data_IF_011635807260
#
_entry.id   IF_011635807260
#
_cell.length_a   1.000
_cell.length_b   1.000
_cell.length_c   1.000
_cell.angle_alpha   90.00
_cell.angle_beta   90.00
_cell.angle_gamma   90.00
#
_symmetry.space_group_name_H-M   'P 1'
#
loop_
_entity.id
_entity.type
_entity.pdbx_description
1 polymer ?
#
# COMPACT_ATOMS: atom_id res chain seq x y z
N UNK A 1 5.77 29.96 0.87
CA UNK A 1 5.27 29.60 0.04
C UNK A 1 5.49 28.77 -1.14
N UNK A 2 6.29 27.72 -1.12
CA UNK A 2 7.02 26.85 -2.57
C UNK A 2 6.78 26.87 -3.68
N UNK A 3 7.62 27.31 -3.89
CA UNK A 3 8.28 27.66 -5.69
C UNK A 3 7.71 26.06 -6.10
N UNK A 4 6.91 26.21 -7.29
CA UNK A 4 5.85 25.01 -7.54
C UNK A 4 7.41 24.52 -8.43
N UNK A 5 8.08 24.78 -9.22
CA UNK A 5 9.63 24.10 -9.73
C UNK A 5 10.22 22.96 -9.17
N UNK A 6 10.16 22.88 -7.44
CA UNK A 6 10.49 22.37 -6.48
C UNK A 6 10.03 21.41 -5.93
N UNK A 7 8.59 21.15 -6.57
CA UNK A 7 7.88 19.69 -6.63
C UNK A 7 8.09 18.76 -7.88
N UNK A 8 9.31 19.20 -8.70
CA UNK A 8 9.33 18.38 -9.99
C UNK A 8 10.48 17.23 -9.56
N UNK A 9 11.44 18.10 -8.82
CA UNK A 9 12.75 17.06 -8.48
C UNK A 9 12.59 16.68 -7.25
N UNK A 10 11.33 16.75 -6.06
CA UNK A 10 10.86 15.97 -5.16
C UNK A 10 9.73 15.09 -5.60
N UNK A 11 9.36 15.15 -6.46
CA UNK A 11 7.84 14.18 -7.32
C UNK A 11 9.52 12.77 -7.69
N UNK A 12 10.42 13.20 -8.23
CA UNK A 12 10.83 12.42 -9.08
C UNK A 12 11.77 11.70 -7.74
N UNK A 13 12.62 12.39 -6.94
CA UNK A 13 13.43 11.54 -5.74
C UNK A 13 12.80 10.67 -5.35
N UNK A 14 11.32 11.20 -4.94
CA UNK A 14 10.22 10.12 -4.75
C UNK A 14 9.96 8.75 -5.10
N UNK A 15 10.15 9.04 -6.05
CA UNK A 15 9.47 7.81 -7.27
C UNK A 15 10.45 6.77 -7.58
N UNK A 16 11.50 7.50 -7.80
CA UNK A 16 12.97 6.85 -7.24
C UNK A 16 13.60 5.97 -6.76
N UNK A 17 13.54 6.61 -5.35
CA UNK A 17 13.86 6.51 -3.60
C UNK A 17 12.88 5.50 -2.93
N UNK A 18 11.15 5.58 -3.36
CA UNK A 18 10.46 4.64 -2.53
C UNK A 18 10.16 3.73 -4.03
N UNK A 19 9.27 4.11 -4.41
CA UNK A 19 7.87 2.89 -5.17
C UNK A 19 8.73 2.53 -6.28
N UNK A 20 9.67 2.90 -7.07
CA UNK A 20 10.42 2.18 -8.34
C UNK A 20 11.20 0.99 -7.59
N UNK A 21 12.08 1.04 -6.29
CA UNK A 21 12.80 0.04 -5.56
C UNK A 21 11.63 -0.97 -5.23
N UNK A 22 10.68 -0.54 -4.46
CA UNK A 22 9.79 -1.61 -3.39
C UNK A 22 9.26 -2.42 -4.18
N UNK A 23 8.50 -1.37 -5.44
CA UNK A 23 7.50 -2.51 -6.12
C UNK A 23 7.98 -3.60 -7.06
N UNK A 24 9.22 -3.13 -7.22
CA UNK A 24 10.57 -4.69 -8.07
C UNK A 24 10.71 -5.55 -7.21
N UNK A 25 11.19 -5.31 -6.51
CA UNK A 25 11.45 -6.61 -5.10
C UNK A 25 9.55 -7.25 -4.48
N UNK A 26 8.30 -6.02 -4.10
CA UNK A 26 7.79 -6.42 -3.51
C UNK A 26 6.83 -7.76 -4.79
N UNK A 27 6.54 -6.58 -5.69
CA UNK A 27 5.58 -7.05 -7.07
C UNK A 27 6.26 -7.47 -8.02
N UNK A 28 7.66 -7.41 -8.22
CA UNK A 28 8.35 -7.32 -9.54
C UNK A 28 8.50 -9.01 -8.90
N UNK A 29 9.14 -9.26 -7.99
CA UNK A 29 9.16 -10.59 -6.98
C UNK A 29 8.92 -11.69 -6.02
N UNK A 30 8.62 -10.91 -5.45
CA UNK A 30 7.82 -11.78 -4.22
C UNK A 30 6.52 -12.03 -4.14
N UNK A 31 5.11 -11.20 -5.08
CA UNK A 31 4.35 -11.71 -5.11
C UNK A 31 3.74 -12.35 -6.26
N UNK A 32 4.46 -12.35 -7.37
CA UNK A 32 4.63 -13.31 -8.17
C UNK A 32 5.04 -14.29 -7.85
N UNK A 33 6.01 -14.85 -6.85
CA UNK A 33 6.19 -16.44 -6.50
C UNK A 33 5.49 -16.61 -5.13
N UNK A 34 4.31 -15.87 -4.45
CA UNK A 34 3.48 -15.91 -3.51
C UNK A 34 2.45 -16.79 -4.41
N UNK A 35 1.86 -16.16 -5.23
CA UNK A 35 1.01 -16.55 -6.15
C UNK A 35 1.29 -17.86 -7.11
N UNK A 36 2.38 -18.31 -7.01
CA UNK A 36 2.64 -19.46 -7.33
C UNK A 36 1.57 -20.78 -6.87
N UNK A 37 1.91 -20.59 -5.16
CA UNK A 37 1.67 -21.46 -4.07
C UNK A 37 0.11 -21.10 -3.58
N UNK A 38 -0.20 -19.72 -3.68
CA UNK A 38 -1.66 -19.00 -3.10
C UNK A 38 -2.14 -18.39 -3.69
N UNK A 39 -3.65 -18.25 -3.82
CA UNK A 39 -4.53 -17.61 -3.76
C UNK A 39 -3.87 -16.47 -4.19
N UNK A 40 -4.61 -14.91 -4.68
CA UNK A 40 -3.98 -13.59 -4.63
C UNK A 40 -3.96 -13.03 -3.51
N UNK A 41 -5.13 -13.56 -2.75
CA UNK A 41 -5.60 -12.65 -1.14
C UNK A 41 -4.72 -12.73 -0.04
N UNK A 42 -4.08 -14.23 -0.06
CA UNK A 42 -3.67 -14.99 0.64
C UNK A 42 -2.31 -14.10 0.41
N UNK A 43 -1.97 -14.33 -0.61
CA UNK A 43 -0.58 -13.35 -1.14
C UNK A 43 -0.77 -12.47 -0.66
N UNK A 44 -1.23 -11.57 -0.91
CA UNK A 44 -1.29 -10.41 -0.49
C UNK A 44 -1.11 -9.83 1.31
N UNK A 45 -2.12 -10.92 1.85
CA UNK A 45 -1.94 -10.78 3.43
C UNK A 45 -0.17 -10.99 3.59
N UNK A 46 0.13 -11.80 3.31
CA UNK A 46 1.69 -12.74 3.37
C UNK A 46 2.54 -11.21 3.11
N UNK A 47 2.45 -10.87 1.74
CA UNK A 47 3.10 -9.47 1.38
C UNK A 47 3.10 -8.21 2.38
N UNK A 48 1.53 -7.97 2.62
CA UNK A 48 1.26 -7.09 3.68
C UNK A 48 2.29 -6.99 5.17
N UNK A 49 1.67 -8.49 5.87
CA UNK A 49 3.23 -8.91 6.80
C UNK A 49 4.70 -8.52 6.44
N UNK A 50 5.03 -9.03 5.59
CA UNK A 50 6.77 -8.28 5.31
C UNK A 50 6.83 -7.21 4.95
N UNK A 51 6.11 -6.52 4.58
CA UNK A 51 6.01 -4.76 3.98
C UNK A 51 6.14 -4.08 5.06
N UNK A 52 4.98 -4.28 5.89
CA UNK A 52 4.72 -3.61 7.16
C UNK A 52 5.68 -3.67 8.00
N UNK A 53 6.72 -4.74 8.09
CA UNK A 53 7.84 -5.02 8.89
C UNK A 53 8.93 -4.61 8.86
N UNK A 54 9.30 -4.51 7.39
CA UNK A 54 10.63 -3.89 6.60
C UNK A 54 9.78 -2.02 7.10
N UNK A 55 8.90 -1.71 7.36
CA UNK A 55 8.91 0.07 7.81
C UNK A 55 9.10 -0.32 8.97
N UNK A 56 9.39 -1.30 9.96
CA UNK A 56 9.42 -1.36 11.05
C UNK A 56 10.89 -0.42 12.36
N UNK A 57 11.61 0.02 11.46
CA UNK A 57 12.95 0.87 11.60
C UNK A 57 12.33 2.04 11.73
N UNK A 58 11.50 2.33 10.67
CA UNK A 58 11.18 4.18 10.47
C UNK A 58 10.26 4.65 11.75
N UNK A 59 9.71 4.15 12.51
CA UNK A 59 9.31 4.42 13.93
C UNK A 59 10.41 4.58 14.66
N UNK A 60 11.63 4.25 14.51
CA UNK A 60 12.72 4.74 15.74
C UNK A 60 13.71 5.64 14.94
N UNK A 61 13.74 6.28 13.94
CA UNK A 61 14.26 7.35 13.19
C UNK A 61 14.31 8.76 13.58
N UNK A 62 14.54 9.44 13.57
CA UNK A 62 13.58 11.05 13.81
C UNK A 62 13.39 11.87 12.48
N UNK A 63 12.85 12.54 12.87
CA UNK A 63 12.14 12.88 11.79
C UNK A 63 11.18 12.39 10.39
N UNK A 64 10.93 11.26 10.79
CA UNK A 64 9.97 10.25 9.80
C UNK A 64 8.47 10.39 10.25
N UNK A 65 7.54 10.55 9.60
CA UNK A 65 5.88 10.28 9.89
C UNK A 65 6.06 9.24 10.89
N UNK A 66 6.14 8.13 11.00
CA UNK A 66 6.28 6.92 11.52
C UNK A 66 6.41 7.02 13.39
N UNK A 67 7.95 8.29 13.23
CA UNK A 67 8.50 8.49 14.63
C UNK A 67 7.09 9.63 15.51
N UNK A 68 6.38 10.50 14.40
CA UNK A 68 5.72 11.18 14.60
C UNK A 68 4.51 10.62 15.24
N UNK A 69 3.90 9.39 14.58
CA UNK A 69 3.11 8.94 15.18
C UNK A 69 3.22 7.70 16.51
N UNK A 70 4.84 7.31 16.80
CA UNK A 70 5.12 6.79 17.91
C UNK A 70 4.97 7.75 19.56
N UNK A 71 5.52 8.98 18.90
CA UNK A 71 5.49 10.11 20.18
C UNK A 71 4.10 10.36 20.68
N UNK A 72 2.99 10.03 19.80
CA UNK A 72 1.45 10.20 20.58
C UNK A 72 0.81 8.87 21.35
N UNK A 73 1.39 7.26 20.24
CA UNK A 73 0.94 6.14 21.24
C UNK A 73 1.41 5.17 20.57
N UNK A 74 2.29 3.77 21.59
CA UNK A 74 2.30 3.00 20.96
C UNK A 74 1.24 1.91 20.12
N UNK A 75 -0.24 2.78 20.27
CA UNK A 75 -0.79 2.12 19.43
C UNK A 75 -1.15 2.32 17.79
N UNK A 76 -0.32 3.58 17.59
CA UNK A 76 -0.01 3.53 16.10
C UNK A 76 1.08 2.84 15.60
N UNK A 77 1.67 1.85 16.36
CA UNK A 77 2.89 0.88 15.50
C UNK A 77 1.81 -0.07 15.18
N UNK A 78 1.13 -0.83 16.18
CA UNK A 78 -0.41 -1.75 15.79
C UNK A 78 -0.63 -1.59 14.76
N UNK A 79 -1.77 -0.26 14.55
CA UNK A 79 -2.46 0.15 13.43
C UNK A 79 -2.29 0.61 12.42
N UNK A 80 -0.84 0.63 12.37
CA UNK A 80 -0.64 1.53 11.36
C UNK A 80 0.17 0.31 10.61
N UNK A 81 1.18 -1.01 11.24
CA UNK A 81 1.20 -2.29 10.56
C UNK A 81 0.24 -3.04 10.20
N UNK A 82 -1.05 -3.20 10.39
CA UNK A 82 -2.17 -4.16 10.24
C UNK A 82 -3.23 -3.54 9.22
N UNK A 83 -3.20 -1.93 9.81
CA UNK A 83 -4.57 -1.15 9.35
C UNK A 83 -3.88 -0.71 8.39
N UNK A 84 -2.72 0.07 7.94
CA UNK A 84 -2.29 0.61 6.43
C UNK A 84 -2.20 -0.47 5.38
N UNK A 85 -0.77 -1.50 5.52
CA UNK A 85 -0.86 -2.68 5.04
C UNK A 85 -1.52 -3.25 4.39
N UNK A 86 -1.98 -3.70 5.22
CA UNK A 86 -3.23 -4.97 4.99
C UNK A 86 -4.47 -4.18 3.57
N UNK A 87 -4.86 -3.58 3.96
CA UNK A 87 -5.68 -2.76 2.86
C UNK A 87 -5.03 -2.32 1.53
N UNK A 88 -3.97 -1.81 1.86
CA UNK A 88 -3.27 -1.39 0.77
C UNK A 88 -2.53 -2.62 -0.01
N UNK A 89 -1.76 -3.51 0.62
CA UNK A 89 -1.10 -4.74 -0.24
C UNK A 89 -2.52 -5.14 -1.34
N UNK A 90 -3.48 -5.10 -0.39
CA UNK A 90 -4.92 -5.90 -1.36
C UNK A 90 -5.39 -5.35 -2.53
N UNK A 91 -5.18 -3.73 -2.23
CA UNK A 91 -5.90 -2.84 -3.49
C UNK A 91 -4.39 -3.07 -4.55
N UNK A 92 -3.22 -3.01 -4.15
CA UNK A 92 -2.10 -2.47 -5.08
C UNK A 92 -1.67 -4.09 -5.62
N UNK A 93 -2.09 -5.33 -4.82
CA UNK A 93 -2.29 -6.84 -5.63
C UNK A 93 -3.23 -6.63 -6.48
N UNK A 94 -4.72 -6.56 -5.82
CA UNK A 94 -5.42 -6.28 -7.46
C UNK A 94 -5.75 -5.52 -8.65
N UNK A 95 -4.99 -4.72 -8.22
CA UNK A 95 -4.45 -3.59 -9.81
C UNK A 95 -3.18 -4.20 -9.99
N UNK A 96 -2.29 -4.71 -9.69
CA UNK A 96 -1.17 -5.64 -10.26
C UNK A 96 -1.68 -7.04 -11.24
N UNK A 97 -2.40 -7.76 -10.68
CA UNK A 97 -3.34 -8.65 -11.33
C UNK A 97 -4.19 -8.15 -12.40
N UNK A 98 -4.84 -7.18 -12.22
CA UNK A 98 -6.13 -6.32 -13.78
C UNK A 98 -4.97 -5.69 -14.53
N UNK A 99 -4.05 -5.55 -13.95
CA UNK A 99 -3.11 -5.14 -14.96
C UNK A 99 -2.34 -5.94 -15.84
N UNK A 100 -2.89 -7.14 -16.25
CA UNK A 100 -1.55 -8.38 -16.22
C UNK A 100 -0.60 -8.19 -15.48
N UNK A 101 -0.02 -8.22 -14.55
CA UNK A 101 0.95 -8.42 -13.66
C UNK A 101 1.95 -7.44 -13.95
N UNK A 102 1.18 -5.87 -14.49
CA UNK A 102 2.21 -4.84 -14.33
C UNK A 102 3.02 -4.33 -13.02
N UNK A 103 3.82 -4.39 -12.85
CA UNK A 103 4.66 -3.55 -12.04
C UNK A 103 4.45 -2.10 -11.99
N UNK A 104 4.53 -1.54 -13.42
CA UNK A 104 3.98 -0.18 -13.59
C UNK A 104 2.67 0.29 -12.59
N UNK A 105 1.78 -0.18 -13.05
CA UNK A 105 0.51 -0.14 -11.59
C UNK A 105 0.76 -0.12 -10.55
N UNK A 106 1.61 -1.05 -10.10
CA UNK A 106 2.05 -0.64 -8.58
C UNK A 106 2.60 0.37 -7.97
N UNK A 107 3.68 0.62 -9.10
CA UNK A 107 4.64 1.63 -8.84
C UNK A 107 4.11 3.03 -9.06
N UNK A 108 2.92 3.26 -10.01
CA UNK A 108 2.14 4.81 -9.95
C UNK A 108 1.07 4.70 -8.71
N UNK A 109 0.72 3.75 -8.54
CA UNK A 109 0.01 3.88 -7.40
C UNK A 109 0.39 4.26 -6.28
N UNK A 110 1.76 3.25 -5.95
CA UNK A 110 2.58 3.57 -4.69
C UNK A 110 2.90 5.08 -5.00
N UNK A 111 3.23 5.34 -5.94
CA UNK A 111 4.01 6.93 -5.94
C UNK A 111 2.80 7.93 -5.76
N UNK A 112 1.69 7.36 -6.01
CA UNK A 112 0.24 8.30 -5.86
C UNK A 112 0.19 8.28 -4.12
N UNK A 113 0.19 7.56 -3.52
CA UNK A 113 -0.34 7.39 -2.36
C UNK A 113 0.76 8.34 -1.40
N UNK A 114 2.08 7.80 -1.68
CA UNK A 114 3.60 8.77 -0.77
C UNK A 114 3.72 10.37 -1.52
N UNK A 115 2.92 10.70 -2.40
CA UNK A 115 2.90 11.48 -2.84
C UNK A 115 1.88 12.63 -2.34
N UNK A 116 0.75 12.03 -2.14
CA UNK A 116 -0.73 12.81 -1.63
C UNK A 116 -0.16 13.27 -0.52
N UNK A 117 0.20 11.84 0.29
CA UNK A 117 1.00 12.00 1.70
C UNK A 117 1.70 13.19 2.61
N UNK A 118 2.46 13.70 1.58
CA UNK A 118 3.65 14.34 1.14
C UNK A 118 2.93 15.94 1.34
N UNK A 119 2.23 16.21 0.02
CA UNK A 119 1.79 17.14 -0.46
C UNK A 119 0.39 17.88 0.30
N UNK A 120 -0.22 17.69 0.98
CA UNK A 120 -0.98 17.87 1.74
C UNK A 120 -1.14 18.12 3.24
N UNK A 121 -0.85 19.68 3.18
CA UNK A 121 -0.69 19.81 5.01
C UNK A 121 -1.71 20.11 5.49
N UNK A 122 -2.15 18.71 6.23
CA UNK A 122 -3.44 18.39 7.37
C UNK A 122 -2.59 17.66 8.62
N UNK A 123 -2.39 17.47 10.01
CA UNK A 123 -2.20 16.88 10.99
C UNK A 123 -2.05 15.76 10.34
N UNK A 124 -0.84 14.75 10.74
CA UNK A 124 -0.39 13.37 10.54
C UNK A 124 -1.31 12.47 10.94
N UNK A 125 -1.95 12.71 12.27
CA UNK A 125 -3.41 11.62 12.38
C UNK A 125 -4.37 11.88 11.87
N UNK A 126 -4.84 12.72 11.12
CA UNK A 126 -5.73 12.83 10.68
C UNK A 126 -5.48 12.38 9.14
N UNK A 127 -4.47 12.59 8.35
CA UNK A 127 -3.97 11.99 7.21
C UNK A 127 -4.72 10.29 7.15
N UNK A 128 -3.56 9.98 8.40
CA UNK A 128 -3.24 7.98 8.99
C UNK A 128 -4.83 8.04 8.56
N UNK A 129 -5.72 8.36 9.64
CA UNK A 129 -7.47 8.44 10.02
C UNK A 129 -8.24 7.55 8.85
N UNK A 130 -7.52 8.95 7.81
CA UNK A 130 -8.55 9.26 6.99
C UNK A 130 -7.84 8.17 5.82
N UNK A 131 -6.73 7.58 5.43
CA UNK A 131 -6.13 7.05 4.78
C UNK A 131 -6.82 5.38 4.89
N UNK A 132 -6.69 5.10 6.47
CA UNK A 132 -7.29 3.84 6.47
C UNK A 132 -8.70 3.43 6.16
N UNK A 133 -9.36 4.44 6.31
CA UNK A 133 -10.37 3.87 6.63
C UNK A 133 -11.22 4.32 5.05
N UNK A 134 -10.51 4.75 3.84
CA UNK A 134 -10.22 4.73 2.83
C UNK A 134 -9.73 3.47 2.02
N UNK A 135 -8.61 3.02 2.66
CA UNK A 135 -8.31 1.92 1.86
C UNK A 135 -8.85 0.72 3.01
N UNK A 136 -9.52 0.61 3.71
CA UNK A 136 -10.52 -0.44 4.29
C UNK A 136 -11.57 -0.72 3.28
N UNK A 137 -12.34 0.17 3.11
CA UNK A 137 -13.71 0.38 2.29
C UNK A 137 -12.99 0.05 1.18
N UNK A 138 -11.87 0.37 -0.12
CA UNK A 138 -11.63 -0.35 -1.26
C UNK A 138 -11.65 -1.57 -1.35
N UNK A 139 -10.38 -1.81 -0.64
CA UNK A 139 -9.98 -3.03 -0.12
C UNK A 139 -11.09 -4.23 0.13
N UNK A 140 -12.34 -3.76 1.09
CA UNK A 140 -13.54 -4.61 1.06
C UNK A 140 -14.62 -4.27 0.17
N UNK A 141 -14.71 -3.65 -0.97
CA UNK A 141 -15.20 -3.11 -2.38
C UNK A 141 -14.51 -4.58 -3.48
N UNK A 142 -13.08 -4.22 -3.34
CA UNK A 142 -12.46 -5.74 -4.28
C UNK A 142 -12.79 -6.97 -3.86
N UNK A 143 -12.46 -7.08 -1.97
CA UNK A 143 -13.07 -8.51 -2.09
C UNK A 143 -14.66 -9.14 -2.18
N UNK A 144 -15.09 -8.29 -2.06
CA UNK A 144 -16.95 -8.31 -2.32
C UNK A 144 -17.01 -9.00 -3.64
N UNK A 145 -16.06 -7.93 -4.52
CA UNK A 145 -16.89 -8.05 -6.17
C UNK A 145 -16.26 -9.22 -6.39
N UNK A 146 -14.54 -9.62 -5.59
CA UNK A 146 -14.06 -11.04 -6.33
C UNK A 146 -14.89 -12.14 -5.61
N UNK A 147 -15.32 -12.28 -4.70
CA UNK A 147 -15.91 -13.61 -4.23
C UNK A 147 -17.52 -13.89 -4.34
N UNK A 148 -18.04 -12.52 -5.43
CA UNK A 148 -19.42 -12.55 -6.14
C UNK A 148 -19.14 -13.28 -7.67
N UNK A 149 -18.00 -12.90 -7.83
CA UNK A 149 -17.58 -13.35 -9.54
C UNK A 149 -17.22 -14.67 -9.15
N UNK A 150 -16.70 -15.09 -8.07
CA UNK A 150 -16.25 -16.87 -7.84
C UNK A 150 -17.33 -17.48 -7.89
N UNK A 151 -17.97 -17.06 -6.89
CA UNK A 151 -20.00 -17.76 -6.82
C UNK A 151 -20.64 -17.61 -8.10
N UNK A 152 -20.65 -16.92 -9.56
CA UNK A 152 -21.38 -16.95 -10.16
C UNK A 152 -20.81 -17.45 -11.45
N UNK A 153 -19.41 -18.19 -11.13
CA UNK A 153 -18.33 -18.94 -11.91
C UNK A 153 -18.30 -20.25 -11.65
N UNK A 154 -19.11 -20.44 -9.85
CA UNK A 154 -19.48 -22.00 -9.66
C UNK A 154 -20.67 -22.36 -10.01
N UNK A 155 -21.90 -21.19 -10.61
CA UNK A 155 -23.25 -21.53 -10.31
C UNK A 155 -23.46 -21.76 -11.84
N UNK A 156 -22.74 -21.19 -12.92
CA UNK A 156 -22.65 -21.26 -14.05
C UNK A 156 -22.12 -22.95 -14.51
N UNK A 157 -21.20 -23.35 -13.63
CA UNK A 157 -20.78 -25.09 -14.12
C UNK A 157 -21.53 -25.89 -13.68
N UNK A 158 -22.72 -26.03 -13.07
CA UNK A 158 -23.65 -26.86 -12.47
C UNK A 158 -24.85 -26.75 -13.23
#
# INVERSE_FOLDING_TARGET
MANPIKIIPFAIFMLFFGPIVEELGWRGFALDHLEKHYNWVVSSIVLAFFWSLWHLPLFFIEGTYQYGLLQKSYFYIFSYMIGMFIPTSIIMDWLYNKNNKSILSGVLFHFSMNFYGELIDIPNSLKYTVSIFITFIFAGIILMTYKRNINSSVEKKI
#
